data_IF_397337494756
#
_entry.id   IF_397337494756
#
_cell.length_a   1.000
_cell.length_b   1.000
_cell.length_c   1.000
_cell.angle_alpha   90.00
_cell.angle_beta   90.00
_cell.angle_gamma   90.00
#
_symmetry.space_group_name_H-M   'P 1'
#
loop_
_entity.id
_entity.type
_entity.pdbx_description
1 polymer ?
#
# COMPACT_ATOMS: atom_id res chain seq x y z
N UNK A 1 -19.23 5.70 17.74
CA UNK A 1 -18.82 3.51 18.28
C UNK A 1 -18.21 3.55 16.95
N UNK A 2 -16.62 3.67 17.17
CA UNK A 2 -15.76 3.00 16.05
C UNK A 2 -16.14 1.39 16.35
N UNK A 3 -16.32 0.57 15.77
CA UNK A 3 -16.66 -0.66 15.37
C UNK A 3 -15.05 -0.78 14.88
N UNK A 4 -14.44 -1.53 16.49
CA UNK A 4 -13.12 -1.99 16.22
C UNK A 4 -13.27 -3.39 15.32
N UNK A 5 -12.77 -2.95 14.33
CA UNK A 5 -12.45 -4.63 13.40
C UNK A 5 -11.16 -5.02 13.97
N UNK A 6 -11.32 -6.19 14.53
CA UNK A 6 -10.39 -6.50 14.78
C UNK A 6 -9.22 -6.73 13.75
N UNK A 7 -8.07 -6.17 13.58
CA UNK A 7 -7.60 -5.79 12.45
C UNK A 7 -6.59 -7.62 12.34
N UNK A 8 -7.31 -8.35 11.75
CA UNK A 8 -6.18 -9.62 11.14
C UNK A 8 -6.07 -9.50 9.90
N UNK A 9 -5.04 -8.75 10.08
CA UNK A 9 -3.91 -8.52 8.72
C UNK A 9 -3.39 -9.92 8.10
N UNK A 10 -3.02 -10.01 6.90
CA UNK A 10 -2.43 -11.28 6.71
C UNK A 10 -1.09 -11.41 6.27
N UNK A 11 -0.43 -12.20 6.75
CA UNK A 11 1.35 -12.62 6.58
C UNK A 11 1.53 -12.75 5.30
N UNK A 12 0.41 -12.76 4.24
CA UNK A 12 0.20 -14.05 3.03
C UNK A 12 1.08 -12.72 2.02
N UNK A 13 1.76 -13.03 0.89
CA UNK A 13 2.48 -12.46 0.11
C UNK A 13 1.22 -11.49 -0.72
N UNK A 14 0.09 -12.44 -0.89
CA UNK A 14 -0.74 -12.37 -2.16
C UNK A 14 -1.80 -11.92 -1.38
N UNK A 15 -2.95 -11.35 -1.69
CA UNK A 15 -4.55 -10.86 -1.06
C UNK A 15 -5.15 -10.97 -2.23
N UNK A 16 -6.26 -11.67 -2.28
CA UNK A 16 -7.48 -11.36 -3.10
C UNK A 16 -8.31 -10.84 -2.69
N UNK A 17 -8.88 -9.38 -3.27
CA UNK A 17 -9.94 -9.07 -3.00
C UNK A 17 -11.34 -8.93 -3.67
N UNK A 18 -11.21 -10.27 -4.38
CA UNK A 18 -12.67 -10.56 -5.05
C UNK A 18 -13.95 -10.33 -4.17
N UNK A 19 -13.42 -10.91 -2.97
CA UNK A 19 -15.05 -11.26 -2.06
C UNK A 19 -14.66 -10.24 -0.95
N UNK A 20 -13.74 -8.82 -1.15
CA UNK A 20 -13.65 -8.23 0.27
C UNK A 20 -14.75 -7.37 0.11
N UNK A 21 -15.92 -6.93 1.23
CA UNK A 21 -16.52 -6.11 1.66
C UNK A 21 -16.48 -4.70 1.56
N UNK A 22 -16.66 -3.69 -0.05
CA UNK A 22 -16.23 -2.80 0.64
C UNK A 22 -17.09 -1.84 1.56
N UNK A 23 -16.61 -0.73 1.80
CA UNK A 23 -17.50 0.11 2.46
C UNK A 23 -18.78 0.77 1.22
N UNK A 24 -19.51 0.85 2.41
CA UNK A 24 -21.00 1.83 1.70
C UNK A 24 -20.70 2.59 0.34
N UNK A 25 -20.18 3.90 0.78
CA UNK A 25 -19.80 4.66 -0.08
C UNK A 25 -18.54 4.61 -0.96
N UNK A 26 -18.06 3.63 -1.44
CA UNK A 26 -16.88 3.39 -2.35
C UNK A 26 -17.39 2.09 -3.09
N UNK A 27 -18.41 1.45 -2.96
CA UNK A 27 -19.39 0.39 -3.32
C UNK A 27 -19.84 0.42 -4.58
N UNK A 28 -19.91 1.55 -5.07
CA UNK A 28 -20.56 2.06 -6.65
C UNK A 28 -19.39 2.78 -7.21
N UNK A 29 -18.16 2.99 -7.30
CA UNK A 29 -17.08 3.39 -8.01
C UNK A 29 -16.45 2.35 -8.69
N UNK A 30 -16.09 2.84 -10.29
CA UNK A 30 -15.67 2.13 -11.31
C UNK A 30 -14.46 1.39 -11.22
N UNK A 31 -13.59 2.22 -10.35
CA UNK A 31 -11.87 0.91 -9.97
C UNK A 31 -12.31 0.56 -8.84
N UNK A 32 -11.61 -0.95 -8.64
CA UNK A 32 -11.71 -1.79 -7.85
C UNK A 32 -10.30 -2.71 -7.93
N UNK A 33 -9.74 -2.49 -6.66
CA UNK A 33 -8.42 -3.37 -6.84
C UNK A 33 -8.78 -4.89 -6.27
N UNK A 34 -8.54 -5.88 -7.31
CA UNK A 34 -8.64 -7.07 -7.18
C UNK A 34 -8.08 -7.77 -6.43
N UNK A 35 -6.18 -7.70 -6.68
CA UNK A 35 -5.21 -8.54 -5.86
C UNK A 35 -4.40 -7.48 -5.99
N UNK A 36 -3.53 -8.05 -4.59
CA UNK A 36 -1.71 -7.18 -4.50
C UNK A 36 -1.36 -8.59 -4.11
N UNK A 37 -0.14 -8.42 -4.61
CA UNK A 37 1.13 -9.22 -4.43
C UNK A 37 2.60 -8.35 -4.41
N UNK A 38 3.13 -9.03 -3.13
CA UNK A 38 4.14 -8.39 -2.74
C UNK A 38 5.82 -9.73 -3.32
N UNK A 39 6.66 -8.98 -4.08
CA UNK A 39 7.67 -9.91 -5.10
C UNK A 39 8.53 -10.22 -3.74
N UNK A 40 8.27 -10.41 -2.55
CA UNK A 40 9.84 -10.72 -1.63
C UNK A 40 9.86 -12.12 -1.02
N UNK A 41 10.70 -12.52 -0.68
CA UNK A 41 10.95 -14.11 -0.11
C UNK A 41 9.84 -14.14 0.73
N UNK A 42 9.37 -13.48 1.96
CA UNK A 42 8.64 -13.62 2.96
C UNK A 42 8.62 -12.01 3.51
N UNK A 43 7.15 -11.92 4.24
CA UNK A 43 6.78 -10.60 4.99
C UNK A 43 7.26 -10.25 6.24
N UNK A 44 7.85 -11.67 7.12
CA UNK A 44 8.37 -12.24 8.10
C UNK A 44 9.78 -11.50 8.05
N UNK A 45 10.61 -11.08 7.38
CA UNK A 45 11.55 -10.73 7.51
C UNK A 45 12.35 -9.82 6.09
N UNK A 46 11.42 -8.41 5.85
CA UNK A 46 12.00 -7.47 4.92
C UNK A 46 13.11 -6.78 4.71
N UNK A 47 13.68 -6.93 4.30
CA UNK A 47 15.12 -5.63 4.89
C UNK A 47 14.85 -4.46 4.16
N UNK A 48 14.72 -3.79 4.88
CA UNK A 48 14.14 -2.39 4.96
C UNK A 48 15.42 -1.44 3.71
N UNK A 49 16.45 -2.00 3.77
CA UNK A 49 17.08 -1.22 2.79
C UNK A 49 17.01 -1.81 1.21
N UNK A 50 16.27 -2.63 0.92
CA UNK A 50 16.13 -3.10 -0.43
C UNK A 50 14.53 -2.65 -0.98
N UNK A 51 14.54 -1.74 -1.94
CA UNK A 51 13.23 -1.43 -2.23
C UNK A 51 12.22 -2.63 -2.47
N UNK A 52 11.02 -3.08 -1.65
CA UNK A 52 10.14 -3.98 -2.07
C UNK A 52 9.09 -3.33 -3.52
N UNK A 53 8.92 -4.46 -4.83
CA UNK A 53 7.92 -4.41 -5.66
C UNK A 53 6.62 -5.19 -5.46
N UNK A 54 5.87 -4.36 -5.89
CA UNK A 54 4.21 -4.84 -5.72
C UNK A 54 3.29 -4.83 -6.51
N UNK A 55 2.68 -5.81 -6.69
CA UNK A 55 1.99 -5.43 -8.37
C UNK A 55 0.48 -5.78 -7.68
N UNK A 56 -0.24 -4.49 -8.37
CA UNK A 56 -1.72 -4.17 -8.20
C UNK A 56 -2.12 -4.88 -9.35
N UNK A 57 -3.54 -5.91 -9.05
CA UNK A 57 -4.89 -6.03 -10.17
C UNK A 57 -5.58 -5.29 -9.80
N UNK A 58 -6.72 -4.46 -10.76
CA UNK A 58 -7.71 -3.72 -10.92
C UNK A 58 -8.30 -3.97 -12.14
N UNK A 59 -9.55 -3.95 -11.63
CA UNK A 59 -10.89 -4.46 -12.37
C UNK A 59 -11.77 -2.90 -12.17
N UNK A 60 -11.93 -2.47 -13.68
CA UNK A 60 -12.22 -0.97 -14.08
C UNK A 60 -13.57 -1.35 -15.16
N UNK A 61 -14.62 -0.63 -14.76
CA UNK A 61 -15.86 -0.69 -16.15
C UNK A 61 -15.90 0.57 -16.76
N UNK A 62 -14.85 1.62 -16.50
CA UNK A 62 -14.38 2.64 -17.24
C UNK A 62 -12.60 2.92 -17.62
N UNK A 63 -12.68 3.72 -18.15
CA UNK A 63 -11.03 4.01 -18.73
C UNK A 63 -11.10 5.80 -17.63
N UNK A 64 -9.98 5.93 -17.23
CA UNK A 64 -9.47 6.80 -15.97
C UNK A 64 -8.10 7.02 -16.16
N UNK A 65 -8.34 8.15 -15.96
CA UNK A 65 -6.48 9.18 -15.59
C UNK A 65 -6.57 9.87 -14.77
N UNK A 66 -5.38 9.90 -14.51
CA UNK A 66 -5.01 10.25 -13.23
C UNK A 66 -4.94 9.79 -11.86
N UNK A 67 -5.09 8.67 -11.79
CA UNK A 67 -5.13 7.61 -10.77
C UNK A 67 -3.92 7.67 -9.68
N UNK A 68 -4.33 7.37 -8.88
CA UNK A 68 -3.15 6.81 -7.62
C UNK A 68 -3.72 6.37 -6.40
N UNK A 69 -2.36 5.39 -6.09
CA UNK A 69 -2.19 4.66 -4.57
C UNK A 69 -1.86 5.56 -3.74
N UNK A 70 -2.17 5.69 -2.41
CA UNK A 70 -1.82 6.15 -0.86
C UNK A 70 -1.45 4.41 -0.55
N UNK A 71 0.00 4.21 0.09
CA UNK A 71 0.29 2.78 0.25
C UNK A 71 0.97 3.12 2.24
N UNK A 72 -0.58 3.45 2.65
CA UNK A 72 -0.47 3.85 4.01
C UNK A 72 0.46 2.44 4.86
N UNK A 73 1.16 3.27 5.62
CA UNK A 73 1.95 2.28 6.98
C UNK A 73 1.34 2.60 8.03
N UNK A 74 0.86 1.23 8.89
CA UNK A 74 0.44 1.72 10.45
C UNK A 74 1.80 1.15 10.91
N UNK A 75 1.65 1.41 12.27
CA UNK A 75 2.37 0.68 13.27
C UNK A 75 1.18 -0.45 14.10
N UNK A 76 1.85 -1.22 14.93
CA UNK A 76 1.43 -2.05 15.50
C UNK A 76 -0.02 -1.84 16.69
N UNK A 77 0.05 -0.01 16.97
CA UNK A 77 -1.18 0.22 17.28
C UNK A 77 -2.37 0.83 16.46
N UNK A 78 -1.85 0.24 15.14
CA UNK A 78 -3.15 0.63 13.56
C UNK A 78 -3.05 2.40 13.80
N UNK A 79 -1.63 2.80 13.99
CA UNK A 79 -1.63 4.39 13.83
C UNK A 79 -0.97 4.74 12.22
N UNK A 80 -1.15 5.57 11.81
CA UNK A 80 -0.75 6.20 10.80
C UNK A 80 0.67 6.52 10.81
N UNK A 81 2.16 5.85 10.52
CA UNK A 81 3.33 6.45 10.60
C UNK A 81 3.90 7.04 9.47
N UNK A 82 3.54 6.35 8.01
CA UNK A 82 4.29 6.70 6.66
C UNK A 82 2.76 6.82 5.67
N UNK A 83 3.04 7.51 4.77
CA UNK A 83 2.59 7.01 3.49
C UNK A 83 3.03 7.00 1.92
N UNK A 84 3.34 6.18 1.18
CA UNK A 84 3.76 6.26 -0.12
C UNK A 84 2.88 6.85 -0.72
N UNK A 85 3.35 7.23 -2.25
CA UNK A 85 1.95 7.86 -2.90
C UNK A 85 2.72 7.66 -4.49
N UNK A 86 1.95 6.60 -5.14
CA UNK A 86 2.13 6.56 -6.42
C UNK A 86 1.24 7.47 -7.29
N UNK A 87 1.70 8.21 -8.35
CA UNK A 87 0.58 9.14 -9.19
C UNK A 87 0.57 8.99 -10.74
N UNK A 88 -0.23 9.76 -11.21
CA UNK A 88 -0.66 9.40 -12.57
C UNK A 88 -0.63 7.82 -13.30
N UNK A 89 -1.19 7.30 -12.92
CA UNK A 89 -1.83 6.09 -13.20
C UNK A 89 -2.65 5.61 -14.68
N UNK A 90 -2.77 5.24 -15.53
CA UNK A 90 -4.13 5.16 -16.01
C UNK A 90 -4.66 3.88 -16.31
N UNK A 91 -5.53 3.85 -15.67
CA UNK A 91 -6.55 2.70 -15.49
C UNK A 91 -7.70 2.46 -16.74
N UNK A 92 -7.19 1.70 -17.80
CA UNK A 92 -8.48 1.60 -18.88
C UNK A 92 -9.37 0.32 -18.34
N UNK A 93 -10.53 0.20 -19.03
CA UNK A 93 -11.70 -0.16 -18.90
C UNK A 93 -11.16 -1.99 -19.25
N UNK A 94 -11.85 -2.88 -18.02
CA UNK A 94 -11.31 -4.02 -18.19
C UNK A 94 -10.39 -4.61 -16.70
N UNK A 95 -9.42 -5.57 -16.80
CA UNK A 95 -8.15 -5.95 -15.83
C UNK A 95 -7.42 -5.03 -16.07
N UNK A 96 -6.94 -4.85 -15.22
CA UNK A 96 -5.27 -3.68 -15.43
C UNK A 96 -3.86 -4.23 -14.55
N UNK A 97 -3.12 -4.27 -14.67
CA UNK A 97 -1.93 -4.54 -13.83
C UNK A 97 -0.87 -3.35 -13.81
N UNK A 98 -0.67 -2.88 -12.51
CA UNK A 98 0.03 -1.96 -12.01
C UNK A 98 0.97 -2.76 -11.43
N UNK A 99 2.30 -2.52 -11.28
CA UNK A 99 3.57 -2.50 -10.79
C UNK A 99 4.29 -1.63 -9.74
N UNK A 100 4.51 -1.18 -8.77
CA UNK A 100 5.01 -0.31 -8.12
C UNK A 100 6.20 -0.85 -7.07
N UNK A 101 7.37 0.18 -7.16
CA UNK A 101 8.70 -0.29 -6.23
C UNK A 101 8.97 0.55 -4.86
N UNK A 102 8.31 0.44 -3.75
CA UNK A 102 8.58 0.81 -2.26
C UNK A 102 9.69 0.48 -1.65
N UNK A 103 10.15 2.10 -1.28
CA UNK A 103 11.40 2.10 -0.28
C UNK A 103 11.28 2.15 1.36
N UNK A 104 11.39 1.07 2.00
CA UNK A 104 10.94 1.15 3.52
C UNK A 104 12.29 1.95 4.17
N UNK A 105 13.41 2.00 3.51
CA UNK A 105 14.51 2.75 4.38
C UNK A 105 14.96 3.79 5.47
N UNK A 106 13.77 4.95 5.10
CA UNK A 106 13.11 5.66 6.35
C UNK A 106 12.34 5.45 7.33
N UNK A 107 11.83 3.68 7.20
CA UNK A 107 11.57 3.42 8.57
C UNK A 107 12.22 2.29 9.40
N UNK A 108 12.11 2.65 10.65
CA UNK A 108 12.61 1.57 11.44
C UNK A 108 12.49 0.29 11.39
N UNK A 109 13.01 -0.75 12.14
CA UNK A 109 12.70 -1.99 12.25
C UNK A 109 11.52 -2.12 13.16
N UNK A 110 10.73 -2.81 12.49
CA UNK A 110 9.49 -3.42 13.17
C UNK A 110 8.47 -4.05 12.68
N UNK A 111 7.08 -4.12 13.43
CA UNK A 111 6.05 -4.77 12.40
C UNK A 111 5.66 -3.69 12.19
N UNK A 112 4.87 -3.74 10.34
CA UNK A 112 3.80 -2.64 10.14
C UNK A 112 2.58 -3.34 9.42
N UNK A 113 2.08 -2.88 9.19
CA UNK A 113 0.73 -2.81 8.46
C UNK A 113 0.36 -2.08 7.71
N UNK A 114 -0.70 -2.35 6.66
CA UNK A 114 -0.58 -1.49 5.45
C UNK A 114 -1.65 -1.45 5.12
N UNK A 115 -2.48 -0.15 4.59
CA UNK A 115 -3.55 -0.05 4.15
C UNK A 115 -3.43 0.58 2.26
N UNK A 116 -3.99 0.26 1.80
CA UNK A 116 -4.10 0.52 0.10
C UNK A 116 -5.75 1.49 -0.34
N UNK A 117 -5.30 2.44 -0.43
CA UNK A 117 -6.53 3.47 -0.90
C UNK A 117 -5.98 4.35 -2.29
N UNK A 118 -6.80 3.41 -3.21
CA UNK A 118 -7.01 4.21 -4.69
C UNK A 118 -7.73 5.55 -4.83
N UNK A 119 -7.53 6.41 -5.45
CA UNK A 119 -7.72 7.78 -5.71
C UNK A 119 -7.74 8.04 -6.90
N UNK A 120 -8.66 9.24 -7.20
CA UNK A 120 -8.34 10.39 -8.50
C UNK A 120 -8.32 11.61 -7.79
N UNK A 121 -7.08 12.14 -8.66
CA UNK A 121 -6.51 13.30 -8.86
C UNK A 121 -7.94 14.23 -8.89
N UNK A 122 -8.54 15.23 -8.43
CA UNK A 122 -9.72 16.28 -8.37
C UNK A 122 -8.61 18.03 -8.38
N UNK A 123 -9.18 18.77 -8.94
CA UNK A 123 -8.80 20.03 -8.77
C UNK A 123 -8.53 20.64 -7.72
N UNK A 124 -7.11 21.53 -7.33
CA UNK A 124 -6.62 21.85 -6.49
C UNK A 124 -5.96 21.25 -5.36
N UNK A 125 -5.54 20.10 -5.98
CA UNK A 125 -4.93 18.93 -5.06
C UNK A 125 -5.85 18.38 -4.54
N UNK A 126 -7.08 18.13 -4.36
CA UNK A 126 -7.96 17.36 -3.56
C UNK A 126 -8.23 16.05 -3.99
N UNK A 127 -8.48 14.98 -3.46
CA UNK A 127 -8.89 13.78 -4.00
C UNK A 127 -9.62 12.82 -3.60
N UNK A 128 -10.27 12.38 -4.31
CA UNK A 128 -11.61 11.13 -4.89
C UNK A 128 -11.64 9.80 -4.20
N UNK A 129 -11.41 9.11 -2.81
CA UNK A 129 -11.37 7.77 -3.15
C UNK A 129 -12.07 6.63 -4.25
N UNK A 130 -11.11 5.79 -4.77
CA UNK A 130 -12.20 5.19 -5.26
C UNK A 130 -12.18 3.64 -4.97
N UNK A 131 -10.93 3.34 -4.39
CA UNK A 131 -11.20 2.26 -3.77
C UNK A 131 -10.17 1.68 -2.61
N UNK A 132 -10.86 1.00 -1.12
CA UNK A 132 -9.89 1.66 -0.16
C UNK A 132 -9.84 -0.53 0.37
N UNK A 133 -8.54 -0.72 0.57
CA UNK A 133 -8.58 -2.03 1.38
C UNK A 133 -7.46 -2.12 1.95
N UNK A 134 -7.75 -3.07 2.99
CA UNK A 134 -6.93 -3.52 3.85
C UNK A 134 -5.55 -4.43 3.22
N UNK A 135 -4.81 -4.36 3.95
CA UNK A 135 -2.74 -4.79 3.13
C UNK A 135 -2.75 -6.45 4.03
N UNK A 136 -0.99 -6.24 4.23
CA UNK A 136 -0.80 -7.29 4.96
C UNK A 136 -0.16 -6.73 5.96
N UNK A 137 0.18 -7.79 6.51
CA UNK A 137 1.37 -7.12 7.78
C UNK A 137 3.12 -7.61 7.26
N UNK A 138 3.77 -6.48 7.52
CA UNK A 138 5.46 -7.00 7.35
C UNK A 138 6.22 -6.25 8.32
N UNK A 139 7.27 -7.61 8.70
CA UNK A 139 7.97 -7.16 9.81
C UNK A 139 9.46 -6.61 8.94
N UNK A 140 9.28 -5.29 9.37
CA UNK A 140 10.86 -4.72 8.19
C UNK A 140 11.98 -4.93 9.67
N UNK A 141 13.41 -5.23 8.82
CA UNK A 141 14.39 -6.13 9.57
C UNK A 141 15.20 -5.17 9.12
N UNK A 142 16.59 -4.84 9.97
CA UNK A 142 17.92 -3.94 9.88
C UNK A 142 18.56 -5.18 9.84
N UNK A 143 19.73 -5.18 9.11
CA UNK A 143 20.93 -6.01 8.83
C UNK A 143 22.06 -4.83 9.08
N UNK A 144 22.27 -4.31 10.12
CA UNK A 144 22.92 -3.35 11.41
C UNK A 144 24.10 -4.14 10.63
N UNK A 145 25.14 -2.73 10.30
CA UNK A 145 26.59 -3.48 10.31
C UNK A 145 26.62 -2.90 11.88
N UNK A 146 27.85 -3.32 12.30
CA UNK A 146 28.66 -3.39 13.77
C UNK A 146 29.25 -1.69 13.50
N UNK A 147 28.48 -1.34 14.98
CA UNK A 147 28.61 -0.01 15.09
C UNK A 147 26.95 0.62 15.08
N UNK A 148 26.51 0.71 14.32
CA UNK A 148 25.18 1.27 13.78
C UNK A 148 24.31 1.12 15.21
N UNK A 149 23.75 2.32 15.34
CA UNK A 149 22.20 2.35 16.65
C UNK A 149 21.00 1.51 15.75
N UNK A 150 20.47 0.75 16.84
CA UNK A 150 19.35 0.42 16.37
C UNK A 150 18.05 1.76 16.93
N UNK A 151 17.72 1.93 15.29
CA UNK A 151 16.23 2.51 15.44
C UNK A 151 15.00 2.51 16.32
N UNK A 152 14.38 3.34 17.11
CA UNK A 152 13.17 2.96 17.69
C UNK A 152 12.27 3.98 17.25
N UNK A 153 11.13 3.32 16.82
CA UNK A 153 10.01 4.24 16.47
C UNK A 153 9.57 4.90 17.56
N UNK A 154 9.11 4.78 18.74
CA UNK A 154 8.67 5.62 20.10
C UNK A 154 9.57 6.95 20.11
N UNK A 155 10.44 7.14 19.19
CA UNK A 155 10.72 8.42 19.48
C UNK A 155 10.87 9.20 17.86
N UNK A 156 10.89 9.00 16.63
CA UNK A 156 10.68 9.07 15.32
C UNK A 156 9.71 10.14 14.38
N UNK A 157 8.42 9.62 15.17
CA UNK A 157 7.00 10.39 14.84
C UNK A 157 6.70 9.40 13.18
N UNK A 158 5.37 10.33 12.32
CA UNK A 158 5.31 10.24 11.41
C UNK A 158 5.93 10.29 10.79
N UNK A 159 6.31 9.12 9.21
CA UNK A 159 7.31 9.61 8.47
C UNK A 159 6.62 9.81 6.48
N UNK A 160 7.00 10.48 6.14
CA UNK A 160 6.84 10.47 4.67
C UNK A 160 7.90 9.62 3.41
N UNK A 161 7.14 8.89 3.44
CA UNK A 161 8.15 7.91 2.17
C UNK A 161 8.26 8.19 1.16
N UNK A 162 9.69 8.11 0.26
CA UNK A 162 10.01 8.75 -1.17
C UNK A 162 8.21 7.82 -1.89
N UNK A 163 8.04 8.85 -3.04
CA UNK A 163 7.05 8.27 -3.70
C UNK A 163 7.52 7.26 -4.65
N UNK A 164 6.86 6.08 -4.75
CA UNK A 164 6.83 5.15 -5.16
C UNK A 164 7.19 5.25 -6.71
N UNK A 165 7.79 4.24 -7.21
CA UNK A 165 8.37 4.42 -8.73
C UNK A 165 7.58 3.37 -9.33
N UNK A 166 6.80 4.19 -10.54
CA UNK A 166 6.15 3.30 -11.33
C UNK A 166 7.01 2.43 -12.04
N UNK A 167 6.77 1.04 -12.03
CA UNK A 167 7.47 -0.05 -12.90
C UNK A 167 7.12 -0.44 -14.36
N UNK A 168 5.82 -0.82 -13.61
CA UNK A 168 5.10 -1.45 -14.93
C UNK A 168 3.75 -1.48 -14.79
N UNK A 169 2.96 -0.99 -15.94
CA UNK A 169 1.45 -0.61 -16.29
C UNK A 169 1.16 -1.62 -17.63
N UNK A 170 0.23 -1.88 -16.98
CA UNK A 170 -0.29 -3.01 -18.47
C UNK A 170 -1.97 -3.29 -18.16
N UNK A 171 -2.50 -3.43 -19.28
CA UNK A 171 -3.92 -4.31 -19.34
C UNK A 171 -4.06 -5.82 -19.47
N UNK A 172 -4.44 -6.80 -18.96
CA UNK A 172 -4.76 -8.00 -18.97
C UNK A 172 -5.58 -8.92 -19.19
#
# INVERSE_FOLDING_TARGET
IAIYMSNNYSSERFLDFTDFRRPSWIERKSIRMRSVEFHVDTLEAVERSQPVEVEYIYDSTEDRDQIGIFFEVHDEFDVPVATACLYGMHIRKGCNRVTAKYDFSMLAAGTYSNVFTTFTLGDGGSFNTEDRTQGVQVKLVNNLKQGEAVWQTVYFGSTHLPDAQLCKEELI
#
